data_IF_470368833811
#
_entry.id   IF_470368833811
#
_cell.length_a   1.000
_cell.length_b   1.000
_cell.length_c   1.000
_cell.angle_alpha   90.00
_cell.angle_beta   90.00
_cell.angle_gamma   90.00
#
_symmetry.space_group_name_H-M   'P 1'
#
loop_
_entity.id
_entity.type
_entity.pdbx_description
1 polymer ?
#
# COMPACT_ATOMS: atom_id res chain seq x y z
N UNK A 1 -12.82 0.93 82.02
CA UNK A 1 -13.25 1.48 80.66
C UNK A 1 -12.29 0.76 79.30
N UNK A 2 -12.98 0.53 78.67
CA UNK A 2 -11.93 -0.35 77.63
C UNK A 2 -11.47 0.68 76.46
N UNK A 3 -9.92 0.57 76.30
CA UNK A 3 -8.90 1.10 75.78
C UNK A 3 -8.29 0.17 74.12
N UNK A 4 -9.61 0.63 73.07
CA UNK A 4 -9.32 -0.49 71.71
C UNK A 4 -7.87 0.38 71.24
N UNK A 5 -6.97 -0.19 71.49
CA UNK A 5 -5.71 -0.32 70.28
C UNK A 5 -6.34 -1.05 68.78
N UNK A 6 -6.27 0.18 67.75
CA UNK A 6 -6.78 -0.18 66.47
C UNK A 6 -5.14 -0.06 65.44
N UNK A 7 -4.81 -1.29 64.81
CA UNK A 7 -3.77 -1.19 64.20
C UNK A 7 -4.07 -0.36 63.13
N UNK A 8 -2.94 0.34 62.76
CA UNK A 8 -2.48 1.14 61.64
C UNK A 8 -2.41 0.20 60.60
N UNK A 9 -2.73 -0.09 59.44
CA UNK A 9 -2.40 -0.90 58.33
C UNK A 9 -1.42 0.39 57.56
N UNK A 10 -0.47 0.13 57.57
CA UNK A 10 0.69 1.35 56.42
C UNK A 10 0.22 0.57 54.85
N UNK A 11 -0.72 1.36 54.16
CA UNK A 11 -0.78 0.81 52.78
C UNK A 11 0.45 1.25 52.40
N UNK A 12 1.82 0.46 52.28
CA UNK A 12 2.82 0.65 51.75
C UNK A 12 2.98 1.04 49.96
N UNK A 13 2.18 1.86 49.35
CA UNK A 13 2.24 1.94 47.94
C UNK A 13 3.79 2.02 47.14
N UNK A 14 3.96 0.47 47.22
CA UNK A 14 5.08 0.65 46.58
C UNK A 14 5.09 0.69 44.89
N UNK A 15 5.90 2.10 44.08
CA UNK A 15 6.05 2.42 42.90
C UNK A 15 6.89 1.58 42.42
N UNK A 16 6.18 0.51 41.88
CA UNK A 16 6.48 -0.29 40.59
C UNK A 16 7.19 0.44 39.63
N UNK A 17 8.53 0.58 39.61
CA UNK A 17 8.96 1.46 38.50
C UNK A 17 9.30 -0.02 37.14
N UNK A 18 8.50 0.04 36.12
CA UNK A 18 8.80 -0.87 35.08
C UNK A 18 10.31 -0.27 34.44
N UNK A 19 11.24 -1.30 34.54
CA UNK A 19 12.56 -1.22 34.37
C UNK A 19 12.44 -0.86 32.54
N UNK A 20 13.20 -0.12 32.40
CA UNK A 20 12.96 0.84 30.59
C UNK A 20 13.76 -0.38 29.80
N UNK A 21 13.20 -0.59 29.05
CA UNK A 21 13.43 -2.24 27.97
C UNK A 21 14.55 -1.11 27.09
N UNK A 22 16.28 -1.73 27.70
CA UNK A 22 16.99 -0.91 26.81
C UNK A 22 17.15 -1.80 25.28
N UNK A 23 16.65 -1.48 23.98
CA UNK A 23 16.83 -2.06 22.27
C UNK A 23 18.19 -1.40 21.71
N UNK A 24 18.98 -0.11 22.49
CA UNK A 24 19.86 0.22 21.57
C UNK A 24 19.98 0.60 20.37
N UNK A 25 20.85 0.21 19.09
CA UNK A 25 20.19 0.42 17.85
C UNK A 25 19.83 -0.99 16.96
N UNK A 26 19.27 -1.69 17.85
CA UNK A 26 18.53 -2.75 17.39
C UNK A 26 17.48 -2.84 16.25
N UNK A 27 17.02 -3.56 15.74
CA UNK A 27 16.23 -3.49 14.63
C UNK A 27 15.13 -4.43 15.36
N UNK A 28 13.98 -4.13 15.92
CA UNK A 28 13.26 -5.11 16.80
C UNK A 28 11.86 -5.19 16.01
N UNK A 29 11.34 -6.20 15.72
CA UNK A 29 9.84 -6.38 15.11
C UNK A 29 8.89 -6.26 16.09
N UNK A 30 8.07 -5.33 15.70
CA UNK A 30 6.73 -4.76 16.88
C UNK A 30 5.41 -5.75 16.38
N UNK A 31 5.39 -6.72 17.10
CA UNK A 31 4.53 -8.29 17.41
C UNK A 31 4.27 -8.24 18.65
N UNK A 32 4.52 -7.77 19.38
CA UNK A 32 4.50 -8.12 20.92
C UNK A 32 4.43 -6.85 21.81
N UNK A 33 4.05 -7.29 23.03
CA UNK A 33 4.20 -6.09 24.23
C UNK A 33 5.06 -5.20 24.74
N UNK A 34 6.57 -5.91 24.45
CA UNK A 34 7.75 -5.65 25.02
C UNK A 34 7.87 -4.58 24.80
N UNK A 35 7.67 -3.51 23.73
CA UNK A 35 7.44 -1.79 23.20
C UNK A 35 6.52 -1.52 23.64
N UNK A 36 5.59 -1.98 24.28
CA UNK A 36 4.17 -1.29 24.15
C UNK A 36 4.15 -0.67 25.81
N UNK A 37 4.13 0.70 26.05
CA UNK A 37 3.81 0.87 27.35
C UNK A 37 2.22 0.95 27.72
N UNK A 38 1.63 1.45 26.93
CA UNK A 38 -0.25 1.37 26.73
C UNK A 38 -1.03 1.28 25.42
N UNK A 39 -2.06 0.16 26.00
CA UNK A 39 -2.64 0.13 24.37
C UNK A 39 -3.95 0.98 25.43
N UNK A 40 -5.03 1.61 24.30
CA UNK A 40 -6.48 2.32 25.01
C UNK A 40 -7.20 2.25 23.84
N UNK A 41 -8.19 1.14 23.78
CA UNK A 41 -9.33 1.05 22.88
C UNK A 41 -7.99 0.27 21.42
N UNK A 42 -7.49 -0.13 21.43
CA UNK A 42 -6.23 -1.17 20.53
C UNK A 42 -6.22 -2.54 20.37
N UNK A 43 -6.11 -3.14 19.89
CA UNK A 43 -5.58 -4.66 19.82
C UNK A 43 -4.25 -4.87 18.77
N UNK A 44 -3.16 -5.68 19.22
CA UNK A 44 -2.46 -6.36 18.34
C UNK A 44 -3.07 -7.41 17.35
N UNK A 45 -3.13 -6.84 15.83
CA UNK A 45 -4.13 -8.07 14.96
C UNK A 45 -3.23 -8.73 14.08
N UNK A 46 -2.57 -9.75 13.98
CA UNK A 46 -2.35 -10.32 12.46
C UNK A 46 -3.53 -9.96 11.50
N UNK A 47 -3.34 -9.41 10.55
CA UNK A 47 -4.45 -9.36 9.39
C UNK A 47 -4.07 -11.04 8.74
N UNK A 48 -4.93 -11.65 8.74
CA UNK A 48 -5.57 -12.71 8.19
C UNK A 48 -5.49 -12.22 6.93
N UNK A 49 -4.98 -12.74 5.35
CA UNK A 49 -5.85 -12.34 4.13
C UNK A 49 -6.80 -12.99 4.02
N UNK A 50 -7.93 -12.30 3.35
CA UNK A 50 -9.01 -13.25 3.09
C UNK A 50 -9.31 -12.91 1.69
N UNK A 51 -9.24 -14.50 0.90
CA UNK A 51 -9.50 -14.81 -0.50
C UNK A 51 -10.35 -13.81 -1.13
N UNK A 52 -10.30 -12.68 -1.57
CA UNK A 52 -11.19 -12.37 -2.26
C UNK A 52 -11.53 -12.12 -4.04
N UNK A 53 -10.75 -13.53 -4.41
CA UNK A 53 -10.86 -13.31 -5.86
C UNK A 53 -9.96 -12.86 -6.53
N UNK A 54 -10.33 -13.08 -7.80
CA UNK A 54 -9.45 -12.05 -8.57
C UNK A 54 -9.48 -10.67 -8.74
N UNK A 55 -9.08 -10.14 -8.44
CA UNK A 55 -9.04 -8.80 -8.67
C UNK A 55 -8.83 -7.85 -10.03
N UNK A 56 -8.06 -8.22 -10.83
CA UNK A 56 -7.84 -8.21 -12.30
C UNK A 56 -6.73 -9.20 -12.86
N UNK A 57 -7.78 -9.37 -13.89
CA UNK A 57 -7.28 -10.35 -15.13
C UNK A 57 -6.04 -9.49 -15.96
N UNK A 58 -5.08 -10.13 -16.71
CA UNK A 58 -4.18 -9.26 -17.55
C UNK A 58 -4.59 -9.94 -18.96
N UNK A 59 -5.47 -9.91 -19.65
CA UNK A 59 -5.98 -10.69 -20.95
C UNK A 59 -5.99 -10.07 -21.97
N UNK A 60 -5.41 -8.69 -22.00
CA UNK A 60 -5.38 -7.95 -23.24
C UNK A 60 -4.09 -7.91 -24.42
N UNK A 61 -3.82 -8.49 -25.36
CA UNK A 61 -2.92 -8.41 -26.03
C UNK A 61 -1.57 -8.16 -25.88
N UNK A 62 -1.66 -6.96 -24.83
CA UNK A 62 -0.17 -6.04 -23.95
C UNK A 62 -0.12 -6.76 -23.06
N UNK A 63 -0.52 -7.37 -22.16
CA UNK A 63 -0.52 -7.69 -20.38
C UNK A 63 0.63 -8.83 -20.79
N UNK A 64 0.00 -9.31 -21.18
CA UNK A 64 0.88 -10.83 -21.00
C UNK A 64 1.05 -11.78 -19.73
N UNK A 65 1.74 -12.41 -19.92
CA UNK A 65 1.97 -13.33 -18.69
C UNK A 65 2.86 -12.92 -17.61
N UNK A 66 3.54 -11.99 -17.67
CA UNK A 66 4.38 -10.84 -16.76
C UNK A 66 4.04 -9.74 -16.70
N UNK A 67 2.62 -9.31 -16.77
CA UNK A 67 2.21 -8.12 -16.07
C UNK A 67 2.29 -7.72 -14.79
N UNK A 68 2.74 -6.96 -14.07
CA UNK A 68 2.99 -6.98 -12.65
C UNK A 68 2.94 -4.97 -12.40
N UNK A 69 4.01 -5.03 -11.36
CA UNK A 69 4.54 -3.40 -10.59
C UNK A 69 3.13 -2.62 -10.65
N UNK A 70 1.75 -3.18 -9.82
CA UNK A 70 0.86 -2.33 -9.72
C UNK A 70 0.83 -0.95 -8.68
N UNK A 71 0.61 -0.25 -8.96
CA UNK A 71 0.62 0.88 -8.32
C UNK A 71 -0.92 1.31 -8.25
N UNK A 72 -1.50 1.49 -6.99
CA UNK A 72 -3.01 2.07 -6.75
C UNK A 72 -2.97 2.86 -6.08
N UNK A 73 -3.42 4.80 -6.58
CA UNK A 73 -3.44 5.67 -6.22
C UNK A 73 -5.00 6.03 -6.01
N UNK A 74 -5.46 6.15 -4.42
CA UNK A 74 -6.40 6.83 -4.41
C UNK A 74 -6.54 8.30 -5.11
N UNK A 75 -6.91 8.81 -5.97
CA UNK A 75 -7.34 10.67 -6.48
C UNK A 75 -8.00 10.98 -5.97
N UNK A 76 -8.21 11.67 -4.81
CA UNK A 76 -9.47 12.79 -4.48
C UNK A 76 -9.56 13.55 -5.00
N UNK A 77 -9.10 14.28 -6.04
CA UNK A 77 -9.40 15.30 -6.88
C UNK A 77 -10.38 14.38 -7.78
N UNK A 78 -9.96 13.21 -8.75
CA UNK A 78 -10.72 12.77 -9.72
C UNK A 78 -11.95 11.61 -9.51
N UNK A 79 -11.89 11.82 -8.02
CA UNK A 79 -12.44 10.84 -7.08
C UNK A 79 -12.84 9.83 -7.40
N UNK A 80 -11.70 8.91 -7.91
CA UNK A 80 -11.56 7.62 -8.06
C UNK A 80 -10.19 7.22 -7.97
N UNK A 81 -10.06 5.82 -7.80
CA UNK A 81 -8.67 5.10 -8.01
C UNK A 81 -8.47 4.85 -9.02
N UNK A 82 -6.75 4.82 -9.51
CA UNK A 82 -6.15 5.22 -10.13
C UNK A 82 -5.03 3.65 -10.22
N UNK A 83 -5.01 3.01 -11.47
CA UNK A 83 -4.04 1.83 -11.27
C UNK A 83 -3.06 1.70 -12.06
N UNK A 84 -1.96 1.75 -11.96
CA UNK A 84 -0.57 2.23 -13.18
C UNK A 84 -0.01 0.71 -12.86
N UNK A 85 0.25 -0.36 -14.24
CA UNK A 85 0.38 -1.54 -14.14
C UNK A 85 1.73 -1.17 -15.50
N UNK A 86 2.56 -2.31 -15.06
CA UNK A 86 2.89 -3.38 -16.32
C UNK A 86 2.69 -4.12 -17.12
N UNK A 87 2.47 -3.60 -18.78
CA UNK A 87 2.15 -4.96 -19.74
C UNK A 87 3.40 -5.35 -20.01
N UNK A 88 3.29 -6.77 -20.03
CA UNK A 88 4.63 -7.60 -21.24
C UNK A 88 4.14 -8.43 -21.22
N UNK A 89 3.42 -8.33 -23.26
CA UNK A 89 3.31 -9.50 -24.19
C UNK A 89 4.27 -10.25 -24.26
N UNK A 90 5.25 -10.80 -23.06
CA UNK A 90 6.26 -12.03 -23.62
C UNK A 90 7.91 -11.72 -24.18
N UNK A 91 8.03 -10.28 -24.02
CA UNK A 91 9.32 -9.91 -24.30
C UNK A 91 10.63 -9.63 -22.83
N UNK A 92 11.58 -9.81 -22.99
CA UNK A 92 12.85 -9.71 -21.90
C UNK A 92 12.40 -8.21 -21.43
N UNK A 93 12.80 -8.34 -20.00
CA UNK A 93 12.39 -7.31 -18.67
C UNK A 93 13.60 -5.93 -19.41
N UNK A 94 13.27 -4.61 -19.05
CA UNK A 94 13.81 -3.23 -19.63
C UNK A 94 13.94 -3.15 -21.38
N UNK A 95 12.33 -3.75 -22.07
CA UNK A 95 12.78 -3.53 -23.59
C UNK A 95 11.69 -2.56 -23.94
N UNK A 96 11.85 -2.02 -25.24
CA UNK A 96 10.60 -1.27 -25.95
C UNK A 96 9.07 -2.27 -25.74
N UNK A 97 9.30 -3.36 -25.96
CA UNK A 97 7.85 -4.46 -25.98
C UNK A 97 7.55 -4.08 -24.57
N UNK A 98 8.18 -3.69 -23.10
CA UNK A 98 7.06 -3.42 -22.00
C UNK A 98 6.51 -1.71 -22.26
N UNK A 99 5.38 -2.32 -21.56
CA UNK A 99 4.16 -0.84 -21.79
C UNK A 99 3.60 -0.52 -19.76
N UNK A 100 3.07 0.96 -20.18
CA UNK A 100 2.69 1.07 -18.75
C UNK A 100 1.69 1.38 -18.76
N UNK A 101 0.48 0.49 -18.64
CA UNK A 101 -1.51 0.52 -18.28
C UNK A 101 -1.72 1.33 -17.85
N UNK A 102 -2.92 1.72 -17.69
CA UNK A 102 -3.89 2.45 -16.73
C UNK A 102 -5.42 1.31 -16.92
N UNK A 103 -5.72 1.51 -15.45
CA UNK A 103 -7.33 1.06 -15.13
C UNK A 103 -7.69 2.15 -13.60
N UNK A 104 -8.78 2.29 -13.83
CA UNK A 104 -9.56 2.85 -12.91
C UNK A 104 -10.70 2.21 -12.23
N UNK A 105 -10.93 2.54 -10.97
CA UNK A 105 -11.93 1.73 -9.98
C UNK A 105 -12.77 3.24 -9.53
N UNK A 106 -14.52 3.22 -9.79
CA UNK A 106 -14.63 3.97 -7.99
C UNK A 106 -15.03 3.30 -6.75
N UNK A 107 -14.42 1.99 -6.64
CA UNK A 107 -14.63 1.34 -5.37
C UNK A 107 -13.26 0.66 -4.39
N UNK A 108 -12.27 0.24 -5.80
CA UNK A 108 -10.93 -0.01 -5.13
C UNK A 108 -11.47 -1.66 -5.56
N UNK A 109 -12.07 -1.95 -5.99
CA UNK A 109 -12.68 -3.31 -6.49
C UNK A 109 -12.82 -3.66 -7.26
N UNK A 110 -13.68 -3.23 -8.38
CA UNK A 110 -13.98 -3.24 -9.36
C UNK A 110 -13.24 -2.51 -10.60
N UNK A 111 -12.51 -2.88 -11.42
CA UNK A 111 -11.33 -2.09 -12.43
C UNK A 111 -11.99 -2.35 -13.89
N UNK A 112 -12.14 -0.95 -14.50
CA UNK A 112 -12.00 -0.84 -16.00
C UNK A 112 -10.98 -0.19 -16.12
N UNK A 113 -10.42 -0.88 -17.83
CA UNK A 113 -9.44 -0.71 -18.80
C UNK A 113 -9.95 0.44 -19.52
N UNK A 114 -9.77 1.50 -19.47
CA UNK A 114 -10.12 2.69 -20.54
C UNK A 114 -9.46 2.32 -21.76
N UNK A 115 -10.19 2.89 -22.99
CA UNK A 115 -9.77 2.99 -24.25
C UNK A 115 -8.76 4.35 -24.57
N UNK A 116 -7.45 4.27 -23.56
CA UNK A 116 -7.14 5.84 -23.89
C UNK A 116 -6.60 5.99 -25.22
N UNK A 117 -6.64 5.76 -26.10
CA UNK A 117 -6.03 6.17 -27.52
C UNK A 117 -4.60 6.50 -27.95
N UNK A 118 -3.72 6.48 -26.77
CA UNK A 118 -2.32 7.27 -26.56
C UNK A 118 -1.61 6.75 -27.55
N UNK A 119 -1.08 5.28 -27.53
CA UNK A 119 -0.23 4.72 -28.45
C UNK A 119 -0.98 3.58 -29.38
N UNK A 120 -0.10 3.22 -30.36
CA UNK A 120 -0.71 2.20 -31.28
C UNK A 120 0.12 1.02 -30.75
N UNK A 121 -0.94 -0.58 -30.17
CA UNK A 121 -0.52 -1.20 -30.29
C UNK A 121 -1.15 -2.62 -31.35
N UNK A 122 0.07 -2.93 -32.00
CA UNK A 122 -0.37 -4.15 -32.99
C UNK A 122 -1.31 -3.79 -33.70
N UNK A 123 -1.50 -2.38 -34.29
CA UNK A 123 -2.42 -1.64 -35.00
C UNK A 123 -3.22 -0.89 -34.74
N UNK A 124 -3.36 -0.96 -33.31
CA UNK A 124 -4.50 -0.26 -33.23
C UNK A 124 -4.36 0.47 -31.90
N UNK A 125 -5.14 1.87 -31.51
CA UNK A 125 -5.41 2.60 -30.29
C UNK A 125 -6.17 2.25 -29.03
N UNK A 126 -6.84 1.13 -30.02
CA UNK A 126 -8.04 0.84 -28.55
C UNK A 126 -7.62 -0.21 -27.39
N UNK A 127 -6.67 0.79 -26.31
CA UNK A 127 -5.90 -0.08 -25.28
C UNK A 127 -5.97 1.09 -24.19
N UNK A 128 -5.13 0.45 -23.16
CA UNK A 128 -5.40 1.51 -21.80
C UNK A 128 -3.99 1.59 -21.80
N UNK A 129 -2.96 1.48 -22.75
CA UNK A 129 -1.71 1.94 -22.72
C UNK A 129 -1.43 3.65 -22.51
N UNK A 130 -0.70 3.59 -21.34
CA UNK A 130 -0.23 5.30 -21.08
C UNK A 130 1.14 5.53 -21.42
N UNK A 131 1.84 4.67 -21.10
CA UNK A 131 3.40 4.76 -21.68
C UNK A 131 3.72 3.88 -22.70
N UNK A 132 4.56 3.62 -24.07
CA UNK A 132 4.94 2.96 -24.42
C UNK A 132 6.44 3.48 -25.13
N UNK A 133 7.15 2.91 -25.63
CA UNK A 133 8.48 2.81 -26.51
C UNK A 133 9.58 3.87 -25.76
N UNK A 134 9.36 3.63 -24.71
CA UNK A 134 10.09 4.46 -23.43
C UNK A 134 10.99 3.75 -22.38
N UNK A 135 11.93 2.23 -22.92
CA UNK A 135 12.55 1.87 -22.33
C UNK A 135 13.63 2.72 -21.29
N UNK A 136 13.88 2.32 -20.15
CA UNK A 136 13.50 1.44 -19.73
C UNK A 136 12.02 1.77 -18.75
N UNK A 137 11.75 2.93 -18.94
CA UNK A 137 11.05 3.60 -18.14
C UNK A 137 9.52 3.06 -17.74
N UNK A 138 9.24 1.98 -18.91
CA UNK A 138 7.93 1.68 -18.78
C UNK A 138 7.82 0.80 -17.83
N UNK A 139 8.73 -0.17 -17.55
CA UNK A 139 9.06 -1.30 -16.79
C UNK A 139 8.74 -1.20 -15.11
N UNK A 140 8.74 -0.37 -14.67
CA UNK A 140 8.09 -0.32 -12.98
C UNK A 140 7.69 1.16 -12.68
N UNK A 141 7.02 1.70 -13.71
CA UNK A 141 6.29 3.11 -13.71
C UNK A 141 5.54 2.69 -11.85
N UNK A 142 5.79 3.74 -11.07
CA UNK A 142 5.39 4.10 -9.54
C UNK A 142 5.29 5.79 -9.38
N UNK A 143 4.33 5.78 -9.95
CA UNK A 143 3.50 7.15 -9.59
C UNK A 143 3.46 7.69 -8.22
N UNK A 144 3.36 9.05 -7.90
CA UNK A 144 2.85 9.72 -6.66
C UNK A 144 2.23 10.92 -7.03
N UNK A 145 1.32 11.02 -6.41
CA UNK A 145 0.87 12.55 -6.07
C UNK A 145 1.55 13.09 -5.10
N UNK A 146 1.58 14.30 -5.67
CA UNK A 146 2.98 15.84 -5.36
C UNK A 146 1.58 16.69 -4.79
N UNK A 147 1.43 16.18 -3.26
CA UNK A 147 0.40 17.13 -2.68
C UNK A 147 1.27 18.53 -2.49
N UNK A 148 2.51 18.73 -2.63
CA UNK A 148 3.08 19.96 -2.39
C UNK A 148 2.47 20.97 -2.92
N UNK A 149 2.23 22.33 -1.75
CA UNK A 149 1.76 23.55 -1.94
C UNK A 149 2.75 24.45 -2.79
N UNK A 150 1.92 25.27 -3.99
CA UNK A 150 2.64 25.51 -5.40
C UNK A 150 2.81 25.00 -6.46
N UNK A 151 2.79 23.37 -6.05
CA UNK A 151 2.75 23.05 -7.55
C UNK A 151 1.78 23.19 -8.82
N UNK A 152 2.28 23.64 -9.56
CA UNK A 152 1.47 23.82 -10.67
C UNK A 152 -0.18 22.48 -11.44
N UNK A 153 -0.98 22.75 -11.36
CA UNK A 153 -2.09 21.42 -12.09
C UNK A 153 -1.77 21.62 -13.38
N UNK A 154 -1.59 20.23 -13.68
CA UNK A 154 -1.20 19.68 -14.88
C UNK A 154 -2.42 19.69 -15.71
#
# INVERSE_FOLDING_TARGET
MLRTLLPFLALCTGIAYAEVTNIGSRRELFVDKLLIDQMKGAALKLHHPEEAGIAVKFDQPWEGRFSAYITVIHNDEANKFQMYYRGNAGFKDGTSGEVTCYAESADGKTWVKPKLGLHEINGSKDNNVMLANLAPYTHNFAPFIDRRPGVPKE
#
